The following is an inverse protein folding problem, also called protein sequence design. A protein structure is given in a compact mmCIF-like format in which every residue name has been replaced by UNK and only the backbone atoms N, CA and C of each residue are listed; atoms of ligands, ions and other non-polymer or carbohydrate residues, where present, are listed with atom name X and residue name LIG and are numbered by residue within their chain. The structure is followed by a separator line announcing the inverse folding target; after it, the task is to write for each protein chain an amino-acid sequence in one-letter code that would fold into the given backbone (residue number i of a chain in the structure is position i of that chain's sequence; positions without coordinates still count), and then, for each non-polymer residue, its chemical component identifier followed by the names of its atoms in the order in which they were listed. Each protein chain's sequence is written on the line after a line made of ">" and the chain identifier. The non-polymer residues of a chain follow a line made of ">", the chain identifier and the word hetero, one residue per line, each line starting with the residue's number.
data_IF_380941360907
#
_entry.id   IF_380941360907
#
_cell.length_a   1.000
_cell.length_b   1.000
_cell.length_c   1.000
_cell.angle_alpha   90.00
_cell.angle_beta   90.00
_cell.angle_gamma   90.00
#
_symmetry.space_group_name_H-M   'P 1'
#
loop_
_entity.id
_entity.type
_entity.pdbx_description
1 polymer ?
#
# COMPACT_ATOMS: atom_id res chain seq x y z
N UNK A 1 15.15 69.05 18.62
CA UNK A 1 16.34 69.42 17.25
C UNK A 1 16.65 67.90 17.24
N UNK A 2 16.54 67.27 16.36
CA UNK A 2 15.74 67.35 14.80
C UNK A 2 15.55 66.42 14.19
N UNK A 3 14.95 66.08 13.26
CA UNK A 3 14.64 65.34 12.82
C UNK A 3 15.72 64.95 11.80
N UNK A 4 15.46 63.63 10.82
CA UNK A 4 15.28 63.40 9.64
C UNK A 4 15.23 61.73 9.15
N UNK A 5 14.17 61.65 8.40
CA UNK A 5 13.65 60.67 8.00
C UNK A 5 14.64 60.42 6.53
N UNK A 6 14.48 59.62 6.02
CA UNK A 6 14.84 58.90 4.53
C UNK A 6 14.96 57.37 3.90
N UNK A 7 13.88 57.43 3.77
CA UNK A 7 12.97 56.40 2.62
C UNK A 7 14.16 56.13 1.93
N UNK A 8 14.62 54.63 1.51
CA UNK A 8 14.90 54.14 0.23
C UNK A 8 13.94 53.00 -0.22
N UNK A 9 13.34 52.57 -1.55
CA UNK A 9 12.77 51.24 -1.72
C UNK A 9 14.21 50.80 -2.74
N UNK A 10 14.23 49.48 -2.41
CA UNK A 10 14.86 48.76 -3.30
C UNK A 10 14.73 47.30 -3.75
N UNK A 11 13.76 47.79 -5.04
CA UNK A 11 13.47 46.32 -6.10
C UNK A 11 12.67 45.13 -5.72
N UNK A 12 11.77 45.05 -5.80
CA UNK A 12 11.33 42.96 -6.25
C UNK A 12 12.77 43.02 -6.83
N UNK A 13 12.50 41.56 -6.31
CA UNK A 13 13.16 40.73 -7.63
C UNK A 13 11.50 39.98 -7.76
N UNK A 14 11.69 39.45 -8.69
CA UNK A 14 10.55 38.76 -9.80
C UNK A 14 10.59 37.57 -9.68
N UNK A 15 10.45 36.95 -8.77
CA UNK A 15 10.31 35.22 -8.77
C UNK A 15 9.67 34.75 -9.91
N UNK A 16 10.00 34.14 -10.73
CA UNK A 16 9.56 33.82 -11.85
C UNK A 16 8.82 32.50 -11.21
N UNK A 17 7.68 32.55 -11.25
CA UNK A 17 6.59 31.39 -10.95
C UNK A 17 6.92 30.23 -12.35
N UNK A 18 7.56 29.51 -12.45
CA UNK A 18 7.27 28.38 -13.24
C UNK A 18 6.26 27.63 -13.24
N UNK A 19 4.85 27.88 -14.29
CA UNK A 19 3.62 27.74 -14.39
C UNK A 19 4.47 26.14 -14.91
N UNK A 20 4.27 24.76 -13.74
CA UNK A 20 4.45 23.30 -13.88
C UNK A 20 3.00 23.36 -14.98
N UNK A 21 3.15 22.75 -16.15
CA UNK A 21 1.59 22.40 -16.73
C UNK A 21 1.06 21.32 -16.41
N UNK A 22 -0.07 21.65 -15.97
CA UNK A 22 -1.66 20.75 -15.27
C UNK A 22 -0.90 19.26 -14.18
N UNK A 23 -0.57 19.18 -13.23
CA UNK A 23 -0.73 18.11 -11.96
C UNK A 23 -2.05 17.31 -12.48
N UNK A 24 -1.68 16.29 -13.24
CA UNK A 24 -2.82 15.35 -13.37
C UNK A 24 -3.19 15.40 -12.11
N UNK A 25 -4.49 15.17 -11.42
CA UNK A 25 -4.74 15.38 -10.35
C UNK A 25 -5.12 14.05 -10.19
N UNK A 26 -3.93 13.22 -9.04
CA UNK A 26 -4.71 11.81 -9.13
C UNK A 26 -5.68 12.03 -8.31
N UNK A 27 -6.52 11.15 -8.46
CA UNK A 27 -7.98 11.19 -8.19
C UNK A 27 -7.56 10.71 -7.24
N UNK A 28 -8.53 10.73 -5.72
CA UNK A 28 -8.50 10.22 -4.32
C UNK A 28 -8.16 8.65 -3.97
N UNK A 29 -7.26 8.40 -3.82
CA UNK A 29 -6.95 6.66 -4.10
C UNK A 29 -7.86 6.56 -2.24
N UNK A 30 -8.95 5.77 -3.10
CA UNK A 30 -9.53 5.62 -1.77
C UNK A 30 -9.34 3.72 -1.92
N UNK A 31 -8.79 3.54 -1.03
CA UNK A 31 -8.08 1.75 -0.90
C UNK A 31 -9.18 1.47 -0.13
N UNK A 32 -9.66 0.57 -0.94
CA UNK A 32 -10.42 -0.16 -0.59
C UNK A 32 -9.78 -1.17 -0.25
N UNK A 33 -9.38 -2.00 0.88
CA UNK A 33 -9.39 -3.43 0.49
C UNK A 33 -11.26 -3.30 0.20
N UNK A 34 -10.98 -4.31 -0.75
CA UNK A 34 -12.45 -4.98 -1.00
C UNK A 34 -12.05 -6.35 -0.13
N UNK A 35 -12.66 -6.24 0.77
CA UNK A 35 -13.20 -7.34 1.60
C UNK A 35 -14.23 -8.35 0.44
N UNK A 36 -13.71 -8.47 -0.59
CA UNK A 36 -14.64 -9.38 -1.59
C UNK A 36 -15.80 -10.28 -0.60
N UNK A 37 -16.56 -10.36 -0.30
CA UNK A 37 -17.80 -11.40 -0.40
C UNK A 37 -17.30 -12.50 -1.22
N UNK A 38 -16.39 -13.54 -0.28
CA UNK A 38 -16.00 -14.43 -0.78
C UNK A 38 -16.93 -15.02 -1.45
N UNK A 39 -17.96 -15.35 -2.52
CA UNK A 39 -18.52 -16.77 -3.16
C UNK A 39 -18.08 -17.27 -4.12
N UNK A 40 -17.08 -18.18 -3.49
CA UNK A 40 -16.52 -19.04 -4.80
C UNK A 40 -15.91 -20.13 -4.18
N UNK A 41 -16.84 -20.86 -3.76
CA UNK A 41 -16.52 -22.68 -3.39
C UNK A 41 -16.54 -22.96 -2.08
N UNK A 42 -18.36 -23.41 -1.87
CA UNK A 42 -18.49 -24.02 -0.55
C UNK A 42 -17.70 -24.06 0.41
N UNK A 43 -17.36 -23.15 1.30
CA UNK A 43 -17.92 -22.94 2.76
C UNK A 43 -19.17 -22.87 3.63
N UNK A 44 -19.35 -23.80 3.77
CA UNK A 44 -21.17 -23.91 4.30
C UNK A 44 -20.58 -22.75 5.54
N UNK A 45 -21.35 -21.65 5.52
CA UNK A 45 -21.60 -20.91 7.06
C UNK A 45 -20.44 -19.80 6.60
N UNK A 46 -20.63 -18.85 5.66
CA UNK A 46 -20.92 -17.49 6.27
C UNK A 46 -22.23 -16.96 6.37
N UNK A 47 -22.50 -15.69 7.55
CA UNK A 47 -23.41 -15.55 7.89
C UNK A 47 -24.00 -14.30 6.83
N UNK A 48 -25.27 -15.13 6.47
CA UNK A 48 -25.89 -14.43 5.63
C UNK A 48 -26.14 -13.00 5.91
N UNK A 49 -26.49 -11.81 5.30
CA UNK A 49 -26.67 -10.77 5.96
C UNK A 49 -27.69 -10.90 7.10
N UNK A 50 -28.63 -11.81 7.08
CA UNK A 50 -29.68 -11.91 8.30
C UNK A 50 -29.01 -12.74 9.54
N UNK A 51 -27.96 -12.54 9.06
CA UNK A 51 -27.27 -12.97 10.75
C UNK A 51 -26.54 -11.95 11.74
N UNK A 52 -25.79 -11.06 10.47
CA UNK A 52 -25.87 -9.71 11.63
C UNK A 52 -26.88 -8.68 12.17
N UNK A 53 -28.25 -9.09 12.20
CA UNK A 53 -29.34 -8.48 13.00
C UNK A 53 -29.13 -8.72 14.15
N UNK A 54 -29.85 -7.79 15.04
CA UNK A 54 -29.64 -8.19 16.68
C UNK A 54 -30.99 -8.75 16.97
N UNK A 55 -31.91 -7.59 16.83
CA UNK A 55 -33.47 -7.93 16.60
C UNK A 55 -33.88 -6.67 16.20
N UNK A 56 -35.16 -6.46 15.15
CA UNK A 56 -35.67 -5.57 15.06
C UNK A 56 -35.96 -4.17 15.64
N UNK A 57 -36.22 -3.91 16.38
CA UNK A 57 -36.27 -2.85 17.47
C UNK A 57 -35.32 -2.02 17.82
N UNK A 58 -34.03 -3.77 17.85
CA UNK A 58 -32.45 -2.51 18.70
C UNK A 58 -31.92 -1.97 17.21
N UNK A 59 -32.33 -3.31 16.32
CA UNK A 59 -31.98 -2.47 14.86
C UNK A 59 -32.24 -1.16 14.34
N UNK A 60 -33.50 -1.20 14.65
CA UNK A 60 -34.16 0.53 14.61
C UNK A 60 -33.72 1.84 15.28
N UNK A 61 -33.16 1.11 16.39
CA UNK A 61 -32.69 2.27 17.29
C UNK A 61 -31.21 2.87 16.89
N UNK A 62 -30.72 1.62 16.60
CA UNK A 62 -28.74 2.13 15.68
C UNK A 62 -28.92 2.46 14.44
N UNK A 63 -29.87 2.37 14.06
CA UNK A 63 -30.35 3.04 12.64
C UNK A 63 -30.55 4.58 12.96
N UNK A 64 -31.05 4.67 13.99
CA UNK A 64 -31.42 6.21 14.53
C UNK A 64 -30.39 6.70 14.63
N UNK A 65 -29.79 6.39 16.06
CA UNK A 65 -28.24 6.88 16.58
C UNK A 65 -27.24 7.31 15.07
N UNK A 66 -27.11 6.63 14.21
CA UNK A 66 -25.97 6.48 13.47
C UNK A 66 -26.93 7.43 12.56
N UNK A 67 -27.78 7.92 12.21
CA UNK A 67 -28.10 8.98 11.30
C UNK A 67 -28.43 10.25 12.03
N UNK A 68 -28.64 10.37 13.09
CA UNK A 68 -28.11 11.55 14.42
C UNK A 68 -27.06 12.03 14.51
N UNK A 69 -26.22 11.11 14.29
CA UNK A 69 -24.81 11.34 14.61
C UNK A 69 -24.33 11.65 13.22
N UNK A 70 -25.01 11.75 12.19
CA UNK A 70 -24.25 12.02 10.92
C UNK A 70 -23.35 11.85 10.05
N UNK A 71 -23.20 10.16 10.29
CA UNK A 71 -22.90 8.98 9.21
C UNK A 71 -23.62 9.46 7.43
N UNK A 72 -22.47 9.74 6.95
CA UNK A 72 -23.05 9.94 6.18
C UNK A 72 -22.68 9.32 4.18
N UNK A 73 -21.77 8.57 4.43
CA UNK A 73 -20.99 7.79 3.32
C UNK A 73 -21.54 6.34 3.37
N UNK A 74 -21.49 5.62 4.30
CA UNK A 74 -21.81 4.44 4.59
C UNK A 74 -22.43 4.15 6.20
N UNK A 75 -23.44 4.61 6.27
CA UNK A 75 -23.93 4.16 7.38
C UNK A 75 -24.38 2.51 7.86
N UNK A 76 -24.36 2.00 7.02
CA UNK A 76 -24.78 0.23 7.18
C UNK A 76 -23.72 -0.13 7.76
N UNK A 77 -22.25 0.29 7.75
CA UNK A 77 -20.80 -0.39 8.07
C UNK A 77 -20.76 -0.09 9.57
N UNK A 78 -21.33 1.36 9.60
CA UNK A 78 -21.63 1.83 10.84
C UNK A 78 -22.40 1.16 11.90
N UNK A 79 -23.76 0.53 11.43
CA UNK A 79 -24.36 -0.09 11.92
C UNK A 79 -24.27 -1.30 12.55
N UNK A 80 -23.89 -1.92 11.30
CA UNK A 80 -22.92 -3.41 11.85
C UNK A 80 -21.79 -2.94 12.43
N UNK A 81 -20.95 -2.22 12.89
CA UNK A 81 -19.93 -2.02 13.58
C UNK A 81 -20.41 -2.13 15.15
N UNK A 82 -21.59 -1.33 15.50
CA UNK A 82 -22.32 -1.03 16.83
C UNK A 82 -22.78 -2.38 17.02
N UNK A 83 -23.97 -3.10 15.62
CA UNK A 83 -24.00 -4.02 16.24
C UNK A 83 -23.43 -5.30 16.39
N UNK A 84 -22.35 -5.45 16.50
CA UNK A 84 -20.83 -6.06 16.39
C UNK A 84 -20.84 -5.81 17.80
N UNK A 85 -20.59 -4.88 18.37
CA UNK A 85 -20.40 -4.45 19.59
C UNK A 85 -21.10 -5.34 20.76
N UNK A 86 -22.29 -5.10 20.28
CA UNK A 86 -23.57 -5.08 21.07
C UNK A 86 -24.10 -7.09 21.11
N UNK A 87 -23.55 -7.23 20.31
CA UNK A 87 -23.24 -9.03 20.44
C UNK A 87 -22.06 -9.65 20.93
N UNK A 88 -20.72 -9.04 21.15
CA UNK A 88 -20.52 -9.23 21.96
C UNK A 88 -20.01 -9.19 23.59
N UNK A 89 -20.84 -8.32 23.77
CA UNK A 89 -21.72 -8.05 25.37
C UNK A 89 -22.64 -9.39 25.90
N UNK A 90 -23.54 -9.92 24.69
CA UNK A 90 -24.17 -10.86 24.79
C UNK A 90 -23.76 -12.42 24.85
N UNK A 91 -22.50 -12.52 23.73
CA UNK A 91 -21.74 -13.58 23.75
C UNK A 91 -20.66 -13.98 24.77
N UNK A 92 -21.29 -13.43 25.91
CA UNK A 92 -19.94 -13.30 27.49
C UNK A 92 -18.87 -13.32 26.93
N UNK A 93 -18.14 -12.77 26.18
CA UNK A 93 -16.66 -12.59 26.16
C UNK A 93 -15.47 -12.12 27.20
N UNK A 94 -14.83 -13.07 26.83
CA UNK A 94 -13.60 -12.55 27.66
C UNK A 94 -13.24 -10.81 27.92
N UNK A 95 -13.38 -10.36 29.36
CA UNK A 95 -12.39 -8.72 29.19
C UNK A 95 -11.25 -8.76 28.79
N UNK A 96 -10.54 -9.84 28.72
CA UNK A 96 -9.16 -9.67 27.55
C UNK A 96 -9.24 -9.71 25.96
N UNK A 97 -10.32 -10.37 25.39
CA UNK A 97 -10.64 -10.20 23.99
C UNK A 97 -11.15 -8.64 23.68
N UNK A 98 -12.01 -8.40 24.88
CA UNK A 98 -12.98 -7.25 24.91
C UNK A 98 -11.50 -5.91 24.63
N UNK A 99 -10.57 -5.74 25.59
CA UNK A 99 -9.73 -4.90 25.23
C UNK A 99 -8.78 -5.21 24.07
N UNK A 100 -8.55 -6.60 23.79
CA UNK A 100 -7.95 -6.42 21.90
C UNK A 100 -8.69 -5.80 21.41
N UNK A 101 -9.87 -6.37 20.75
CA UNK A 101 -10.94 -5.87 19.89
C UNK A 101 -10.94 -4.23 19.66
N UNK A 102 -11.34 -3.70 20.90
CA UNK A 102 -11.45 -2.43 21.41
C UNK A 102 -10.15 -1.47 21.05
N UNK A 103 -9.05 -1.94 21.31
CA UNK A 103 -7.95 -1.54 20.96
C UNK A 103 -7.18 -1.90 19.81
N UNK A 104 -7.54 -2.69 18.83
CA UNK A 104 -7.46 -2.80 17.22
C UNK A 104 -8.46 -1.81 16.81
N UNK A 105 -9.53 -1.84 17.13
CA UNK A 105 -10.51 -1.07 16.53
C UNK A 105 -9.81 0.61 17.02
N UNK A 106 -9.74 0.83 17.76
CA UNK A 106 -8.88 2.79 17.74
C UNK A 106 -7.83 2.24 17.19
N UNK A 107 -7.30 1.64 17.39
CA UNK A 107 -5.52 1.79 16.44
C UNK A 107 -5.33 1.78 14.77
N UNK A 108 -7.04 0.98 14.48
CA UNK A 108 -6.76 1.09 12.62
C UNK A 108 -7.90 2.72 12.54
N UNK A 109 -8.79 3.07 13.67
CA UNK A 109 -9.59 4.38 12.82
C UNK A 109 -8.61 5.32 13.34
N UNK A 110 -7.42 5.40 14.19
CA UNK A 110 -6.55 6.14 14.22
C UNK A 110 -5.86 6.39 13.35
N UNK A 111 -5.14 5.57 12.71
CA UNK A 111 -4.16 5.38 11.52
C UNK A 111 -4.99 5.52 10.55
N UNK A 112 -5.79 5.25 10.42
CA UNK A 112 -6.93 6.10 8.75
C UNK A 112 -7.48 7.41 8.71
N UNK A 113 -7.36 8.07 10.13
CA UNK A 113 -7.57 9.25 9.95
C UNK A 113 -6.43 10.27 10.10
N UNK A 114 -4.91 9.31 10.48
CA UNK A 114 -3.72 10.14 9.85
C UNK A 114 -3.24 9.65 8.59
N UNK A 115 -3.75 8.57 8.06
CA UNK A 115 -3.32 8.56 6.35
C UNK A 115 -4.61 9.30 5.41
N UNK A 116 -5.80 9.77 5.85
CA UNK A 116 -6.52 10.22 4.88
C UNK A 116 -6.09 11.56 4.50
N UNK A 117 -5.38 12.61 4.77
CA UNK A 117 -4.83 13.86 4.17
C UNK A 117 -4.27 13.61 3.04
N UNK A 118 -3.22 12.29 3.23
CA UNK A 118 -2.36 11.96 2.29
C UNK A 118 -2.71 10.75 1.29
N UNK A 119 -3.79 10.60 1.15
CA UNK A 119 -4.15 9.71 0.32
C UNK A 119 -4.29 9.62 -1.18
N UNK A 120 -4.00 10.67 -1.30
CA UNK A 120 -3.48 11.18 -2.90
C UNK A 120 -2.19 11.02 -3.11
N UNK A 121 -1.15 10.69 -2.60
CA UNK A 121 0.37 10.60 -2.45
C UNK A 121 0.63 8.83 -2.33
N UNK A 122 0.87 8.42 -3.34
CA UNK A 122 2.18 7.29 -3.03
C UNK A 122 2.98 7.00 -2.06
N UNK A 123 2.96 5.94 -1.62
CA UNK A 123 3.55 5.74 -0.26
C UNK A 123 5.02 4.77 -0.58
N UNK A 124 6.08 4.37 0.32
CA UNK A 124 6.38 3.60 -0.17
C UNK A 124 7.29 2.64 1.32
N UNK A 125 7.24 1.50 1.63
CA UNK A 125 7.18 1.20 3.40
C UNK A 125 8.93 1.25 2.90
N UNK A 126 9.58 1.01 4.08
CA UNK A 126 10.96 0.61 3.96
C UNK A 126 11.71 0.00 5.58
N UNK A 127 11.75 -1.20 5.25
CA UNK A 127 12.46 -1.77 6.27
C UNK A 127 13.63 -2.41 6.16
N UNK A 128 14.32 -2.08 7.69
CA UNK A 128 15.59 -2.84 6.84
C UNK A 128 16.42 -3.02 8.46
N UNK A 129 17.48 -3.48 8.86
CA UNK A 129 18.23 -3.42 10.27
C UNK A 129 17.76 -2.17 10.75
N UNK A 130 17.93 -2.22 12.26
CA UNK A 130 17.43 -0.93 13.30
C UNK A 130 19.17 -0.75 13.63
N UNK A 131 20.05 -1.73 13.31
CA UNK A 131 21.49 -1.95 14.09
C UNK A 131 22.43 -1.22 13.22
N UNK A 132 21.86 -0.75 11.80
CA UNK A 132 23.05 -0.10 10.79
C UNK A 132 23.34 1.06 11.70
N UNK A 133 24.42 1.48 11.85
CA UNK A 133 25.00 2.57 12.06
C UNK A 133 25.24 3.85 11.29
N UNK A 134 25.42 4.88 10.90
CA UNK A 134 25.17 5.97 10.43
C UNK A 134 26.23 6.16 9.44
N UNK A 135 27.84 5.39 9.65
CA UNK A 135 28.56 5.67 8.87
C UNK A 135 28.50 4.60 7.87
N UNK A 136 28.04 3.19 8.20
CA UNK A 136 27.60 1.97 7.54
C UNK A 136 27.07 2.51 5.63
N UNK A 137 27.62 1.97 4.68
CA UNK A 137 27.10 1.96 3.08
C UNK A 137 25.66 1.89 2.85
N UNK A 138 25.24 0.97 3.99
CA UNK A 138 24.31 0.46 3.89
C UNK A 138 22.70 1.82 4.58
N UNK A 139 23.46 2.43 5.17
CA UNK A 139 22.85 3.51 5.76
C UNK A 139 22.89 4.88 4.71
N UNK A 140 23.78 5.01 4.15
CA UNK A 140 23.50 5.88 2.73
C UNK A 140 23.06 5.55 1.83
N UNK A 141 23.08 4.31 1.57
CA UNK A 141 22.03 3.56 -0.10
C UNK A 141 20.70 4.03 0.83
N UNK A 142 20.20 3.71 2.02
CA UNK A 142 18.85 3.91 2.13
C UNK A 142 18.36 5.35 2.38
N UNK A 143 19.13 6.62 2.83
CA UNK A 143 18.95 7.76 2.59
C UNK A 143 19.03 7.91 1.65
N UNK A 144 20.02 7.76 0.59
CA UNK A 144 19.76 8.44 -0.86
C UNK A 144 18.30 8.11 -1.51
N UNK A 145 18.26 6.57 -1.13
CA UNK A 145 16.79 5.68 -2.02
C UNK A 145 15.54 6.88 -1.59
N UNK A 146 15.45 7.09 0.04
CA UNK A 146 14.34 7.87 0.38
C UNK A 146 14.39 9.30 -0.76
N UNK A 147 15.60 9.73 -0.67
CA UNK A 147 15.73 11.33 -0.82
C UNK A 147 15.21 10.99 -2.59
N UNK A 148 15.68 10.01 -3.30
CA UNK A 148 15.18 10.00 -4.49
C UNK A 148 14.15 9.65 -4.66
N UNK A 149 13.00 8.42 -4.29
CA UNK A 149 12.02 8.35 -4.59
C UNK A 149 10.93 9.76 -4.09
N UNK A 150 10.93 10.10 -2.71
CA UNK A 150 10.42 11.92 -2.50
C UNK A 150 10.71 12.59 -3.61
N UNK A 151 11.41 12.85 -4.18
CA UNK A 151 11.99 13.74 -5.52
C UNK A 151 10.45 12.93 -6.78
N UNK A 152 10.41 12.06 -6.48
CA UNK A 152 8.86 11.81 -7.92
C UNK A 152 7.52 10.98 -6.63
N UNK A 153 7.61 12.26 -5.76
CA UNK A 153 6.40 12.75 -4.99
C UNK A 153 6.03 11.52 -4.34
N UNK A 154 6.80 10.40 -3.98
CA UNK A 154 6.23 9.20 -3.37
C UNK A 154 6.22 10.08 -1.65
N UNK A 155 6.18 9.63 -0.44
CA UNK A 155 6.30 9.26 0.48
C UNK A 155 6.90 8.28 1.40
N UNK A 156 7.83 8.24 2.31
CA UNK A 156 8.34 7.08 3.18
C UNK A 156 7.24 6.77 4.26
N UNK A 157 7.36 5.52 4.28
CA UNK A 157 6.95 4.65 5.79
C UNK A 157 7.63 3.94 6.51
N UNK A 158 8.11 4.04 7.50
CA UNK A 158 9.03 3.04 8.61
C UNK A 158 8.18 2.87 9.53
N UNK A 159 9.00 1.95 9.97
CA UNK A 159 9.08 1.19 11.79
C UNK A 159 9.49 2.46 12.57
N UNK A 160 9.85 3.56 12.15
CA UNK A 160 9.92 5.00 13.00
C UNK A 160 11.48 4.63 14.04
N UNK A 161 12.03 3.60 14.22
CA UNK A 161 13.33 3.36 14.71
C UNK A 161 14.35 4.02 14.01
N UNK A 162 15.62 3.71 14.41
CA UNK A 162 17.24 3.94 13.85
C UNK A 162 17.56 3.12 12.63
N UNK A 163 18.68 3.17 12.57
CA UNK A 163 19.48 2.33 11.18
C UNK A 163 19.05 2.58 9.98
N UNK A 164 18.39 1.79 9.40
CA UNK A 164 17.62 2.12 7.71
C UNK A 164 16.25 2.80 8.11
N UNK A 165 15.64 2.31 9.18
CA UNK A 165 14.39 3.49 9.20
C UNK A 165 14.75 4.58 9.89
N UNK A 166 15.68 5.07 10.27
CA UNK A 166 16.12 6.55 10.28
C UNK A 166 16.83 7.20 9.36
N UNK A 167 17.59 6.41 8.55
CA UNK A 167 18.07 6.83 7.39
C UNK A 167 17.63 7.31 6.19
N UNK A 168 16.42 6.00 5.92
CA UNK A 168 15.03 6.60 4.90
C UNK A 168 14.37 7.78 5.66
N UNK A 169 14.01 8.18 6.85
CA UNK A 169 13.42 9.00 6.91
C UNK A 169 14.71 10.45 6.98
N UNK A 170 15.67 10.36 7.24
CA UNK A 170 16.81 11.33 6.83
C UNK A 170 16.81 11.83 5.79
N UNK A 171 16.61 10.54 4.76
CA UNK A 171 16.60 11.31 3.18
C UNK A 171 15.76 11.81 2.90
N UNK A 172 13.84 11.43 3.36
CA UNK A 172 12.91 11.68 2.86
C UNK A 172 12.33 13.06 3.56
N UNK A 173 12.88 13.65 4.34
CA UNK A 173 12.88 14.68 5.46
C UNK A 173 11.41 14.74 6.31
N UNK A 174 10.72 15.32 7.22
CA UNK A 174 10.17 15.10 8.49
C UNK A 174 8.60 15.27 7.86
N UNK A 175 8.53 15.96 6.49
CA UNK A 175 7.34 16.13 5.76
C UNK A 175 6.56 15.08 5.41
N UNK A 176 7.90 14.44 4.22
CA UNK A 176 7.29 13.32 3.49
C UNK A 176 7.09 11.87 4.32
N UNK A 177 7.67 12.01 5.86
CA UNK A 177 7.70 10.84 6.68
C UNK A 177 6.36 9.87 7.25
N UNK A 178 6.22 8.81 7.46
CA UNK A 178 5.49 8.15 8.31
C UNK A 178 6.32 7.17 9.35
N UNK A 179 5.75 7.37 10.46
CA UNK A 179 6.04 6.09 11.36
C UNK A 179 4.86 5.15 12.02
N UNK A 180 5.18 3.87 11.75
CA UNK A 180 4.37 2.93 12.16
C UNK A 180 5.61 2.09 13.07
N UNK A 181 5.60 2.82 14.52
CA UNK A 181 6.02 2.80 15.92
C UNK A 181 5.24 1.32 16.59
N UNK A 182 5.87 0.04 16.83
CA UNK A 182 5.10 -0.51 17.58
C UNK A 182 5.94 -0.14 19.15
N UNK A 183 5.04 -0.69 20.29
CA UNK A 183 5.21 -0.46 21.74
C UNK A 183 5.98 -1.72 22.10
N UNK A 184 6.82 -2.01 22.32
CA UNK A 184 7.59 -2.74 22.83
C UNK A 184 8.07 -2.75 24.50
N UNK A 185 8.40 -4.19 25.38
CA UNK A 185 8.10 -3.88 26.53
C UNK A 185 9.50 -3.56 26.97
N UNK A 186 10.40 -3.20 26.20
CA UNK A 186 12.04 -2.40 26.67
C UNK A 186 11.57 -0.73 25.59
N UNK A 187 12.05 0.20 26.31
CA UNK A 187 12.30 1.51 25.70
C UNK A 187 13.16 1.32 24.26
N UNK A 188 12.36 1.45 22.96
CA UNK A 188 12.94 1.74 21.68
C UNK A 188 12.81 3.31 21.59
N UNK A 189 13.89 3.71 21.23
CA UNK A 189 13.99 5.54 20.81
C UNK A 189 13.15 5.68 19.19
N UNK A 190 12.65 6.52 19.10
CA UNK A 190 11.75 6.52 17.80
C UNK A 190 13.06 7.72 17.14
N UNK A 191 13.13 7.63 16.00
CA UNK A 191 14.18 8.10 15.55
C UNK A 191 13.84 10.14 15.92
N UNK A 192 14.67 11.09 15.52
CA UNK A 192 14.84 12.29 15.89
C UNK A 192 14.03 12.72 14.40
N UNK A 193 13.88 12.34 13.52
CA UNK A 193 13.30 12.88 11.99
C UNK A 193 11.52 12.82 12.34
N UNK A 194 11.47 11.93 12.62
CA UNK A 194 9.83 11.60 12.99
C UNK A 194 9.46 11.50 14.74
N UNK A 195 9.93 11.86 15.54
CA UNK A 195 9.87 12.18 17.04
C UNK A 195 8.54 13.11 17.00
N UNK A 196 8.23 13.68 18.18
CA UNK A 196 6.70 14.02 18.38
C UNK A 196 5.42 14.54 16.49
N UNK A 197 5.83 13.99 15.74
CA UNK A 197 5.34 14.45 14.55
C UNK A 197 4.06 13.84 14.30
N UNK A 198 2.87 14.36 14.10
CA UNK A 198 1.45 13.84 13.99
C UNK A 198 1.20 12.31 12.97
N UNK A 199 2.52 12.60 12.11
CA UNK A 199 2.60 10.81 11.24
C UNK A 199 3.38 9.84 12.12
N UNK A 200 3.55 9.92 13.36
CA UNK A 200 3.81 9.19 14.10
C UNK A 200 3.04 8.46 14.52
N UNK A 201 2.90 7.30 14.64
CA UNK A 201 1.85 6.27 14.94
C UNK A 201 2.23 5.19 15.90
N UNK A 202 1.50 5.06 17.22
CA UNK A 202 2.18 4.01 17.96
C UNK A 202 0.94 3.19 18.14
N UNK A 203 1.20 1.69 17.49
CA UNK A 203 0.22 0.49 17.63
C UNK A 203 0.93 -0.07 19.09
N UNK A 204 -0.14 -1.31 19.74
CA UNK A 204 0.23 -2.00 20.87
C UNK A 204 0.15 -3.07 20.26
N UNK A 205 -0.07 -3.80 18.94
CA UNK A 205 -0.71 -4.61 18.36
C UNK A 205 0.32 -4.95 17.11
N UNK A 206 1.06 -6.22 16.46
CA UNK A 206 1.93 -6.03 15.46
C UNK A 206 0.97 -6.54 14.18
N UNK A 207 -0.31 -6.81 14.38
CA UNK A 207 -1.15 -7.77 13.55
C UNK A 207 -1.93 -6.18 13.08
N UNK A 208 -2.21 -5.31 13.73
CA UNK A 208 -2.64 -3.79 13.38
C UNK A 208 -1.68 -3.03 12.55
N UNK A 209 -1.03 -2.76 13.15
CA UNK A 209 0.37 -2.15 12.29
C UNK A 209 1.07 -2.98 11.25
N UNK A 210 1.35 -4.13 11.35
CA UNK A 210 1.51 -5.12 9.90
C UNK A 210 0.41 -4.65 8.55
N UNK A 211 -1.14 -5.02 9.18
CA UNK A 211 -2.25 -4.70 8.66
C UNK A 211 -1.90 -2.74 7.52
N UNK A 212 -1.56 -2.14 8.46
CA UNK A 212 -1.51 -0.65 7.83
C UNK A 212 -0.69 -0.39 6.98
N UNK A 213 0.14 -1.45 7.07
CA UNK A 213 1.80 -1.17 6.36
C UNK A 213 1.30 -1.76 4.97
N UNK A 214 0.67 -3.08 5.13
CA UNK A 214 0.25 -3.47 3.59
C UNK A 214 -0.69 -2.65 2.71
N UNK A 215 -1.63 -2.29 3.62
CA UNK A 215 -3.00 -1.21 3.38
C UNK A 215 -2.47 0.04 2.55
N UNK A 216 -1.85 1.20 3.17
CA UNK A 216 -0.66 2.34 2.49
C UNK A 216 -0.03 2.23 2.08
N UNK A 217 0.74 0.95 1.51
CA UNK A 217 1.77 1.07 0.81
C UNK A 217 1.56 1.04 -0.65
N UNK A 218 2.34 1.18 -1.34
CA UNK A 218 2.05 1.46 -3.00
C UNK A 218 3.50 0.75 -3.65
N UNK A 219 4.49 0.51 -2.68
CA UNK A 219 6.25 0.03 -2.82
C UNK A 219 6.73 -0.78 -1.67
N UNK A 220 7.32 -1.38 -1.78
CA UNK A 220 8.14 -1.90 -0.27
C UNK A 220 9.35 -1.91 -1.25
N UNK A 221 10.46 -1.16 -0.23
CA UNK A 221 11.74 -1.14 -0.14
C UNK A 221 12.81 -2.30 0.91
N UNK A 222 12.98 -2.92 0.61
CA UNK A 222 13.55 -3.62 1.68
C UNK A 222 15.33 -3.77 1.72
N UNK A 223 15.92 -3.79 2.72
CA UNK A 223 17.22 -3.63 2.65
C UNK A 223 17.53 -4.75 3.84
N UNK A 224 18.75 -4.74 3.73
CA UNK A 224 19.45 -6.44 5.03
C UNK A 224 19.22 -6.11 6.18
N UNK A 225 18.89 -6.94 6.55
CA UNK A 225 18.11 -7.03 7.86
C UNK A 225 17.88 -8.02 9.20
N UNK A 226 17.28 -8.07 9.70
CA UNK A 226 17.25 -9.37 11.10
C UNK A 226 16.02 -9.53 10.70
N UNK A 227 15.04 -10.66 11.67
CA UNK A 227 14.01 -11.61 11.95
C UNK A 227 12.65 -10.45 11.49
N UNK A 228 13.02 -9.02 11.98
CA UNK A 228 11.58 -8.19 11.75
C UNK A 228 11.66 -7.31 10.61
N UNK A 229 12.77 -7.75 9.57
CA UNK A 229 12.74 -7.33 8.00
C UNK A 229 12.23 -8.79 7.42
N UNK A 230 12.61 -10.10 8.02
CA UNK A 230 12.44 -10.82 7.32
C UNK A 230 10.75 -11.80 7.12
N UNK A 231 10.22 -11.12 8.46
CA UNK A 231 8.88 -11.26 8.68
C UNK A 231 7.92 -10.60 8.12
N UNK A 232 8.62 -8.85 8.02
CA UNK A 232 7.80 -8.53 6.71
C UNK A 232 7.90 -8.47 5.57
N UNK A 233 8.88 -9.30 5.17
CA UNK A 233 9.31 -9.66 3.40
C UNK A 233 8.69 -10.90 3.18
N UNK A 234 8.76 -11.69 4.15
CA UNK A 234 7.65 -13.16 4.02
C UNK A 234 6.47 -12.95 4.03
N UNK A 235 5.91 -12.37 5.30
CA UNK A 235 4.23 -11.54 5.20
C UNK A 235 4.09 -10.99 3.56
N UNK A 236 4.59 -10.26 2.90
CA UNK A 236 4.20 -8.90 2.01
C UNK A 236 4.61 -9.97 1.10
N UNK A 237 5.01 -11.00 0.63
CA UNK A 237 5.08 -12.01 -0.73
C UNK A 237 4.23 -12.86 -0.13
N UNK A 238 3.82 -13.34 0.82
CA UNK A 238 3.19 -14.40 0.68
C UNK A 238 1.39 -13.82 0.53
N UNK A 239 1.13 -12.44 1.03
CA UNK A 239 0.04 -11.76 0.94
C UNK A 239 0.12 -11.09 -1.18
N UNK A 240 0.93 -11.13 -1.54
CA UNK A 240 0.87 -11.08 -3.24
C UNK A 240 0.72 -12.18 -3.65
N UNK A 241 1.50 -13.60 -3.69
CA UNK A 241 1.26 -14.49 -3.58
C UNK A 241 0.20 -15.36 -3.71
N UNK A 242 -0.80 -14.68 -2.59
CA UNK A 242 -2.19 -15.21 -2.80
C UNK A 242 -3.64 -14.39 -2.73
N UNK A 243 -2.90 -13.27 -3.34
CA UNK A 243 -3.51 -12.37 -3.69
C UNK A 243 -4.32 -11.38 -2.83
N UNK A 244 -4.11 -11.74 -1.29
CA UNK A 244 -4.95 -11.29 -0.06
C UNK A 244 -4.64 -10.08 -0.30
N UNK A 245 -3.33 -9.20 -0.84
CA UNK A 245 -2.58 -7.55 -1.25
C UNK A 245 -2.94 -7.79 -2.20
N UNK A 246 -3.02 -6.62 -3.13
CA UNK A 246 -2.89 -6.14 -4.15
C UNK A 246 -1.14 -6.06 -4.84
N UNK A 247 -1.02 -6.32 -6.14
CA UNK A 247 0.19 -6.62 -7.02
C UNK A 247 1.23 -4.90 -6.99
N UNK A 248 1.82 -4.67 -6.02
CA UNK A 248 2.61 -3.31 -5.91
C UNK A 248 4.09 -4.03 -6.21
N UNK A 249 4.88 -2.96 -6.13
CA UNK A 249 6.73 -3.28 -6.58
C UNK A 249 7.25 -3.66 -5.63
N UNK A 250 7.62 -4.64 -5.14
CA UNK A 250 8.88 -5.01 -4.29
C UNK A 250 10.46 -4.75 -4.41
N UNK A 251 10.81 -3.94 -3.90
CA UNK A 251 12.57 -4.51 -4.68
C UNK A 251 13.22 -4.63 -3.42
N UNK A 252 14.35 -5.38 -3.39
CA UNK A 252 15.11 -5.86 -2.35
C UNK A 252 16.49 -5.06 -2.86
N UNK A 253 16.77 -4.05 -1.65
CA UNK A 253 17.85 -2.87 -2.20
C UNK A 253 19.19 -3.66 -1.22
N UNK A 254 20.08 -4.11 -2.08
CA UNK A 254 21.41 -4.09 -1.24
C UNK A 254 22.50 -3.31 -1.79
N UNK A 255 23.86 -2.85 -1.22
CA UNK A 255 24.56 -1.85 -1.71
C UNK A 255 25.11 -2.70 -3.01
N UNK A 256 25.98 -1.64 -3.84
CA UNK A 256 26.55 -2.58 -4.96
C UNK A 256 27.53 -3.98 -4.70
N UNK A 257 28.06 -4.03 -3.74
CA UNK A 257 29.00 -5.12 -3.53
C UNK A 257 28.45 -5.88 -2.98
N UNK A 258 26.75 -5.75 -1.86
CA UNK A 258 26.61 -6.51 -1.15
C UNK A 258 25.76 -7.98 -1.73
N UNK A 259 26.05 -8.80 -1.04
CA UNK A 259 25.44 -10.42 -1.15
C UNK A 259 24.58 -10.71 -0.44
N UNK A 260 23.86 -9.91 0.33
CA UNK A 260 22.35 -10.49 1.69
C UNK A 260 21.55 -11.18 0.44
N UNK A 261 20.79 -10.56 -0.42
CA UNK A 261 19.90 -10.86 -1.09
C UNK A 261 20.09 -11.79 -2.27
N UNK A 262 20.88 -11.89 -2.58
CA UNK A 262 21.65 -13.35 -3.49
C UNK A 262 21.55 -14.58 -2.34
N UNK A 263 22.09 -14.17 -1.51
CA UNK A 263 22.49 -15.60 -0.29
C UNK A 263 21.19 -15.94 -0.21
N UNK A 264 20.26 -14.95 0.28
CA UNK A 264 18.92 -15.21 0.60
C UNK A 264 17.96 -15.86 -0.77
N UNK A 265 18.38 -15.23 -2.06
CA UNK A 265 17.72 -16.24 -3.24
C UNK A 265 18.15 -17.70 -3.90
N UNK A 266 19.20 -17.90 -3.21
CA UNK A 266 20.10 -19.07 -2.92
C UNK A 266 19.51 -20.07 -2.24
N UNK A 267 19.17 -19.40 -0.81
CA UNK A 267 17.58 -20.32 -0.08
C UNK A 267 17.00 -20.71 -0.57
N UNK A 268 16.03 -19.63 -1.12
CA UNK A 268 14.70 -19.84 -1.86
C UNK A 268 14.77 -20.70 -2.94
N UNK A 269 15.64 -20.58 -3.87
CA UNK A 269 15.86 -21.52 -4.60
C UNK A 269 16.14 -22.91 -4.02
N UNK A 270 16.91 -23.14 -3.62
CA UNK A 270 17.36 -24.60 -2.96
C UNK A 270 16.24 -25.13 -2.04
N UNK A 271 15.62 -24.66 -0.90
CA UNK A 271 15.42 -24.91 0.13
C UNK A 271 13.64 -24.55 -0.19
N UNK A 272 13.13 -23.72 -1.13
CA UNK A 272 11.60 -23.63 -1.36
C UNK A 272 11.20 -23.70 -3.06
N UNK A 273 12.06 -23.18 -3.66
CA UNK A 273 11.24 -23.91 -5.02
C UNK A 273 11.69 -25.12 -5.51
N UNK A 274 12.96 -25.94 -4.91
CA UNK A 274 13.00 -27.11 -5.62
C UNK A 274 12.37 -27.95 -4.57
N UNK A 275 11.44 -27.85 -3.62
CA UNK A 275 10.91 -28.35 -2.77
C UNK A 275 9.52 -28.53 -3.19
N UNK A 276 9.13 -27.60 -4.06
CA UNK A 276 7.88 -27.09 -4.74
C UNK A 276 6.86 -26.59 -3.76
N UNK A 277 7.81 -25.59 -2.85
CA UNK A 277 6.95 -24.77 -1.85
C UNK A 277 6.44 -23.62 -2.18
N UNK A 278 7.26 -22.91 -3.29
CA UNK A 278 6.79 -21.58 -4.05
C UNK A 278 7.13 -22.20 -5.24
N UNK A 279 6.46 -21.49 -6.52
CA UNK A 279 6.23 -21.76 -8.00
C UNK A 279 7.72 -20.61 -8.45
N UNK A 280 7.92 -20.78 -10.11
CA UNK A 280 8.45 -20.12 -10.77
C UNK A 280 8.05 -18.92 -11.04
N UNK A 281 6.68 -18.50 -10.72
CA UNK A 281 6.38 -17.51 -10.91
C UNK A 281 6.27 -16.86 -9.95
N UNK A 282 6.05 -16.99 -8.28
CA UNK A 282 6.87 -16.32 -7.39
C UNK A 282 7.82 -15.60 -7.29
N UNK A 283 8.99 -15.92 -8.20
CA UNK A 283 10.08 -15.08 -8.31
C UNK A 283 10.53 -13.68 -8.79
N UNK A 284 8.69 -13.54 -9.75
CA UNK A 284 8.66 -12.21 -10.31
C UNK A 284 7.79 -11.33 -9.18
N UNK A 285 7.50 -11.46 -7.84
CA UNK A 285 6.33 -10.69 -7.04
C UNK A 285 7.68 -9.75 -6.78
N UNK A 286 9.00 -9.98 -6.97
CA UNK A 286 9.95 -8.94 -6.11
C UNK A 286 11.06 -9.10 -7.13
N UNK A 287 12.34 -7.87 -7.26
CA UNK A 287 13.69 -7.56 -7.71
C UNK A 287 14.60 -7.56 -6.93
N UNK A 288 15.82 -8.36 -6.89
CA UNK A 288 16.93 -7.46 -6.32
C UNK A 288 17.26 -6.69 -7.10
N UNK A 289 18.07 -5.63 -6.51
CA UNK A 289 18.75 -4.55 -7.10
C UNK A 289 19.74 -4.21 -5.91
N UNK A 290 21.00 -3.74 -6.82
CA UNK A 290 22.28 -3.11 -5.80
C UNK A 290 22.82 -1.52 -6.28
N UNK A 291 21.70 -0.80 -6.86
CA UNK A 291 21.75 0.60 -7.05
C UNK A 291 20.71 1.52 -6.48
N UNK A 292 20.72 2.54 -5.93
CA UNK A 292 19.78 3.49 -5.16
C UNK A 292 18.61 3.84 -7.17
N UNK A 293 19.61 4.17 -8.10
CA UNK A 293 18.52 4.11 -9.36
C UNK A 293 17.81 3.45 -9.65
N UNK A 294 18.12 2.07 -9.88
CA UNK A 294 17.40 0.67 -10.22
C UNK A 294 16.01 0.07 -9.58
N UNK A 295 16.66 0.26 -8.04
CA UNK A 295 15.04 0.75 -7.10
C UNK A 295 14.17 1.16 -7.24
N UNK A 296 14.63 2.81 -7.57
CA UNK A 296 13.57 4.00 -8.03
C UNK A 296 13.05 3.84 -9.49
N UNK A 297 13.71 3.58 -10.16
CA UNK A 297 13.05 2.90 -11.96
C UNK A 297 11.77 2.07 -11.73
N UNK A 298 12.32 1.10 -10.74
CA UNK A 298 11.44 0.23 -11.32
C UNK A 298 10.44 0.38 -10.05
N UNK A 299 10.18 1.36 -8.88
CA UNK A 299 8.74 1.54 -8.68
C UNK A 299 8.48 2.11 -9.51
N UNK A 300 8.96 3.35 -9.95
CA UNK A 300 8.29 4.27 -11.13
C UNK A 300 7.74 3.34 -12.29
N UNK A 301 8.96 2.79 -12.82
CA UNK A 301 8.14 1.94 -13.92
C UNK A 301 6.93 1.13 -14.17
N UNK A 302 6.86 0.75 -12.81
CA UNK A 302 5.63 -0.13 -12.22
C UNK A 302 4.03 0.39 -12.85
N UNK A 303 4.26 2.30 -12.33
CA UNK A 303 2.62 3.14 -12.87
C UNK A 303 3.12 3.90 -13.79
N UNK A 304 3.73 3.49 -14.64
CA UNK A 304 4.01 4.11 -15.72
C UNK A 304 2.70 4.25 -16.30
N UNK A 305 1.80 3.12 -16.56
CA UNK A 305 0.59 2.51 -17.18
C UNK A 305 -0.50 2.38 -16.42
N UNK A 306 0.07 1.35 -15.43
CA UNK A 306 -1.36 1.05 -14.56
C UNK A 306 -0.91 1.93 -13.67
N UNK A 307 -2.62 2.10 -13.57
CA UNK A 307 -2.98 2.95 -12.28
C UNK A 307 -3.66 2.41 -11.27
N UNK A 308 -4.13 1.08 -11.21
CA UNK A 308 -4.94 0.24 -9.94
C UNK A 308 -5.84 -0.62 -10.58
N UNK A 309 -5.84 -2.11 -9.44
CA UNK A 309 -6.81 -2.91 -10.31
C UNK A 309 -7.87 -3.22 -9.24
N UNK A 310 -9.06 -3.40 -9.82
CA UNK A 310 -10.25 -4.00 -8.68
C UNK A 310 -10.68 -5.22 -9.22
N UNK A 311 -11.25 -6.19 -8.16
CA UNK A 311 -12.04 -7.38 -8.84
C UNK A 311 -13.36 -7.04 -8.80
N UNK A 312 -14.11 -7.47 -9.47
CA UNK A 312 -15.67 -7.08 -10.14
C UNK A 312 -15.73 -8.43 -10.54
N UNK A 313 -17.05 -9.27 -9.50
CA UNK A 313 -17.08 -10.50 -9.72
C UNK A 313 -15.79 -11.77 -10.15
N UNK A 314 -15.97 -11.98 -10.45
CA UNK A 314 -15.13 -12.56 -11.58
C UNK A 314 -13.92 -12.37 -12.18
N UNK A 315 -13.99 -11.11 -12.61
CA UNK A 315 -13.29 -10.59 -13.61
C UNK A 315 -12.27 -9.26 -12.97
N UNK A 316 -11.22 -9.48 -13.15
CA UNK A 316 -9.96 -8.17 -12.76
C UNK A 316 -9.96 -7.40 -14.16
N UNK A 317 -9.95 -6.35 -13.24
CA UNK A 317 -10.23 -4.57 -13.51
C UNK A 317 -9.01 -4.09 -13.59
N UNK A 318 -7.96 -4.46 -14.62
CA UNK A 318 -6.71 -3.31 -14.10
C UNK A 318 -7.04 -1.83 -14.75
N UNK A 319 -7.30 -0.76 -14.22
CA UNK A 319 -7.29 0.63 -14.74
C UNK A 319 -5.35 1.03 -14.83
N UNK A 320 -5.90 1.89 -16.01
CA UNK A 320 -4.26 2.27 -17.06
C UNK A 320 -4.69 3.46 -16.86
N UNK A 321 -3.46 4.43 -16.85
CA UNK A 321 -3.89 5.97 -17.54
C UNK A 321 -3.88 6.52 -18.49
N UNK A 322 -3.56 5.41 -19.60
CA UNK A 322 -3.77 6.01 -21.61
C UNK A 322 -3.71 4.38 -21.85
N UNK A 323 -5.12 4.22 -22.57
CA UNK A 323 -5.08 2.96 -23.51
C UNK A 323 -3.87 2.22 -24.11
N UNK A 324 -4.04 1.23 -24.63
CA UNK A 324 -3.00 0.80 -25.44
C UNK A 324 -3.35 0.26 -26.56
N UNK A 325 -2.27 0.13 -27.88
CA UNK A 325 -2.82 0.21 -29.04
C UNK A 325 -3.26 -1.45 -29.22
N UNK A 326 -4.38 -1.72 -30.03
CA UNK A 326 -4.73 -2.86 -30.36
C UNK A 326 -3.96 -4.23 -30.35
N UNK A 327 -3.09 -3.78 -31.28
CA UNK A 327 -2.29 -4.73 -32.01
C UNK A 327 -1.11 -5.15 -30.56
N UNK A 328 -1.08 -4.15 -29.30
CA UNK A 328 -0.72 -4.67 -27.89
C UNK A 328 -1.39 -5.61 -27.40
N UNK A 329 -2.99 -5.25 -27.32
CA UNK A 329 -3.41 -6.15 -26.39
C UNK A 329 -3.62 -7.66 -27.32
N UNK A 330 -3.74 -8.04 -28.72
CA UNK A 330 -3.71 -8.97 -29.39
C UNK A 330 -2.59 -9.61 -28.87
N UNK A 331 -1.22 -9.02 -28.66
CA UNK A 331 -0.15 -9.84 -28.12
C UNK A 331 0.09 -10.56 -27.14
N UNK A 332 -0.64 -9.18 -25.74
CA UNK A 332 -1.43 -9.91 -24.69
C UNK A 332 -1.82 -11.02 -24.69
N UNK A 333 -2.75 -11.01 -25.35
CA UNK A 333 -3.90 -12.41 -25.22
C UNK A 333 -3.09 -13.98 -25.73
N UNK A 334 -2.37 -13.20 -26.65
CA UNK A 334 -1.32 -14.62 -27.02
C UNK A 334 -0.16 -15.23 -26.25
N UNK A 335 0.49 -14.34 -25.24
CA UNK A 335 1.32 -14.38 -24.35
C UNK A 335 1.01 -15.18 -23.10
N UNK A 336 -0.48 -14.15 -22.74
CA UNK A 336 -1.10 -14.57 -21.53
C UNK A 336 -1.94 -15.43 -21.61
N UNK A 337 -1.95 -15.80 -22.56
CA UNK A 337 -3.57 -16.73 -22.75
C UNK A 337 -3.73 -18.03 -21.36
N UNK A 338 -2.73 -18.30 -21.11
CA UNK A 338 -2.36 -19.54 -19.63
C UNK A 338 -2.77 -18.87 -18.49
N UNK A 339 -2.53 -17.03 -18.23
CA UNK A 339 -3.30 -16.43 -17.27
C UNK A 339 -4.49 -16.64 -17.32
N UNK A 340 -5.38 -16.73 -17.96
CA UNK A 340 -6.92 -16.70 -18.50
C UNK A 340 -7.37 -17.96 -18.43
N UNK A 341 -8.70 -17.79 -17.26
CA UNK A 341 -9.55 -18.97 -16.93
C UNK A 341 -10.42 -19.20 -18.10
N UNK A 342 -11.50 -17.75 -18.69
CA UNK A 342 -12.24 -17.85 -19.86
C UNK A 342 -12.08 -16.19 -20.63
N UNK A 343 -12.48 -16.38 -21.84
CA UNK A 343 -12.77 -14.93 -22.71
C UNK A 343 -10.93 -14.45 -23.16
N UNK A 344 -11.19 -13.77 -23.21
CA UNK A 344 -10.10 -12.73 -23.55
C UNK A 344 -9.45 -11.47 -22.82
N UNK A 345 -8.28 -10.44 -23.13
CA UNK A 345 -7.57 -9.35 -21.87
C UNK A 345 -8.73 -8.88 -23.29
N UNK A 346 -9.62 -7.64 -22.57
CA UNK A 346 -10.47 -6.80 -23.82
C UNK A 346 -10.21 -4.80 -23.03
N UNK A 347 -9.62 -4.16 -23.42
CA UNK A 347 -9.80 -2.88 -23.46
C UNK A 347 -10.50 -1.71 -23.49
N UNK A 348 -11.54 -1.65 -22.40
CA UNK A 348 -13.30 -1.06 -22.39
C UNK A 348 -12.92 0.26 -21.75
N UNK A 349 -14.23 0.79 -21.49
CA UNK A 349 -14.27 1.87 -20.43
C UNK A 349 -14.85 1.13 -18.85
N UNK A 350 -15.28 2.33 -17.61
CA UNK A 350 -15.45 1.74 -16.89
C UNK A 350 -16.81 0.39 -16.36
N UNK A 351 -16.64 0.01 -15.90
CA UNK A 351 -17.69 -0.86 -15.44
C UNK A 351 -19.00 -0.16 -14.76
N UNK A 352 -20.27 -0.09 -14.48
CA UNK A 352 -21.08 0.45 -14.00
C UNK A 352 -20.96 -0.36 -12.44
N UNK A 353 -20.52 -1.17 -12.04
CA UNK A 353 -19.92 -0.94 -10.83
C UNK A 353 -18.85 -0.29 -9.92
N UNK A 354 -18.61 0.46 -10.34
CA UNK A 354 -17.47 1.37 -10.84
C UNK A 354 -17.80 3.19 -10.57
N UNK A 355 -19.41 3.00 -10.49
CA UNK A 355 -20.25 4.43 -10.31
C UNK A 355 -19.85 5.18 -9.05
N UNK A 356 -19.10 4.61 -8.09
CA UNK A 356 -18.72 5.10 -6.87
C UNK A 356 -17.71 5.61 -6.91
N UNK A 357 -16.64 5.88 -8.07
CA UNK A 357 -15.65 6.35 -8.02
C UNK A 357 -15.20 7.29 -9.03
N UNK A 358 -16.05 8.26 -9.37
CA UNK A 358 -15.93 9.18 -10.10
C UNK A 358 -14.59 9.57 -10.89
N UNK A 359 -13.59 10.15 -9.78
CA UNK A 359 -12.65 10.61 -9.73
C UNK A 359 -11.43 9.35 -10.68
N UNK A 360 -11.36 8.60 -10.70
CA UNK A 360 -10.91 7.62 -12.07
C UNK A 360 -11.67 6.65 -12.95
N UNK A 361 -13.35 7.71 -13.39
CA UNK A 361 -14.35 7.05 -14.05
C UNK A 361 -13.75 7.24 -15.71
N UNK A 362 -12.74 8.34 -16.14
CA UNK A 362 -12.40 8.27 -17.65
C UNK A 362 -10.91 7.43 -17.73
N UNK A 363 -10.38 6.74 -16.77
CA UNK A 363 -9.32 5.71 -17.07
C UNK A 363 -9.77 4.72 -18.22
N UNK A 364 -8.61 4.27 -18.70
CA UNK A 364 -9.02 3.51 -19.82
C UNK A 364 -8.60 1.66 -18.80
N UNK A 365 -9.79 0.70 -18.95
CA UNK A 365 -9.66 -0.70 -18.04
C UNK A 365 -8.90 -1.66 -19.13
N UNK A 366 -8.22 -2.53 -18.66
CA UNK A 366 -8.21 -3.45 -19.41
C UNK A 366 -8.81 -4.69 -18.36
N UNK A 367 -9.75 -5.49 -18.70
CA UNK A 367 -10.60 -6.24 -18.31
C UNK A 367 -10.33 -7.77 -18.72
N UNK A 368 -10.44 -8.65 -17.82
CA UNK A 368 -10.27 -10.32 -17.82
C UNK A 368 -10.56 -11.10 -16.73
N UNK A 369 -10.65 -12.42 -17.08
CA UNK A 369 -11.14 -13.75 -16.22
C UNK A 369 -10.05 -14.44 -15.82
N UNK A 370 -8.93 -14.58 -15.02
CA UNK A 370 -8.15 -15.06 -15.00
C UNK A 370 -8.36 -16.28 -14.02
N UNK A 371 -7.24 -17.51 -14.14
CA UNK A 371 -7.30 -18.22 -12.80
C UNK A 371 -6.78 -17.46 -11.29
N UNK A 372 -7.55 -17.37 -10.08
CA UNK A 372 -6.78 -16.66 -8.93
C UNK A 372 -5.40 -17.47 -8.36
N UNK A 373 -4.83 -17.97 -9.46
CA UNK A 373 -3.80 -18.86 -8.24
C UNK A 373 -2.49 -18.47 -9.12
N UNK A 374 -2.20 -17.21 -10.08
CA UNK A 374 -0.99 -17.30 -10.95
C UNK A 374 -0.85 -15.71 -10.45
N UNK A 375 -0.64 -15.33 -9.68
CA UNK A 375 0.00 -13.35 -9.29
C UNK A 375 1.20 -12.90 -10.20
N UNK A 376 2.09 -14.11 -9.70
CA UNK A 376 3.06 -13.66 -10.17
C UNK A 376 3.21 -13.94 -11.75
N UNK A 377 2.51 -14.35 -12.53
CA UNK A 377 1.90 -14.29 -13.59
C UNK A 377 1.52 -12.82 -14.01
N UNK A 378 0.45 -12.88 -13.39
CA UNK A 378 -0.35 -11.56 -13.10
C UNK A 378 0.81 -9.77 -13.44
N UNK A 379 1.24 -10.27 -12.15
CA UNK A 379 2.88 -9.04 -12.08
C UNK A 379 3.62 -9.09 -13.19
N UNK A 380 3.76 -10.21 -13.55
CA UNK A 380 4.08 -10.38 -15.53
C UNK A 380 3.17 -9.36 -16.86
N UNK A 381 2.16 -9.68 -16.55
CA UNK A 381 1.26 -8.76 -16.83
C UNK A 381 1.36 -7.24 -17.07
N UNK A 382 1.41 -7.05 -15.65
CA UNK A 382 1.37 -5.73 -15.16
C UNK A 382 2.61 -5.30 -15.60
N UNK A 383 3.67 -5.60 -15.49
CA UNK A 383 5.10 -5.49 -16.34
C UNK A 383 4.59 -4.85 -17.69
N UNK A 384 4.65 -5.75 -18.49
CA UNK A 384 4.17 -6.05 -19.84
C UNK A 384 3.27 -5.03 -20.62
N UNK A 385 2.15 -4.09 -19.56
CA UNK A 385 1.41 -3.33 -19.72
C UNK A 385 2.54 -1.81 -19.14
N UNK A 386 3.15 -2.08 -18.43
CA UNK A 386 3.96 -0.79 -18.30
C UNK A 386 5.47 -0.39 -19.42
N UNK A 387 5.41 -1.25 -19.78
CA UNK A 387 6.68 -1.62 -20.99
C UNK A 387 6.21 -1.59 -22.18
N UNK A 388 4.93 -1.01 -22.33
CA UNK A 388 4.21 -1.12 -23.83
C UNK A 388 4.24 0.50 -24.54
N UNK A 389 4.84 -0.07 -25.75
CA UNK A 389 4.98 1.62 -26.52
C UNK A 389 3.48 1.88 -26.79
N UNK A 390 3.70 3.02 -26.63
CA UNK A 390 2.21 4.19 -26.86
C UNK A 390 2.81 4.83 -27.73
N UNK A 391 2.11 4.85 -29.04
CA UNK A 391 1.99 4.99 -30.35
C UNK A 391 1.97 6.51 -30.10
#
# INVERSE_FOLDING_TARGET
>A
MGQVVLSTETSATRNQKRRLKNPVRLGAWTLMFEVEDFTAGTIQDQPTRRQWRVDPPFDARVRELVRDWGANKTPELIEEMIVTALKMARDAMSVADLKLINRSLKEMRYAAKVFAPYAHLRKVAVFGSARIPPEAPEFKVAEDFAREICAHDYMVITGGGDGIMGAAQLGAGRDRSFGLNIRLPFEQKVNVVIEGDPKLINFNYFFTRKLNFVKETHAFALFPGGFGTMDETFEVLTLLQTGKARIIPVVLLDRPDGTYWETWMKFLTEHLFKLGFISEDDFCLFKIVHTVKDAVDEICQFYRIYHSSRWVHDELVIRMTQSLPTSVIAGFNQKFADLMRQGEIVQRGALSEEKNEPEIWDLPRLVLTPYRRSFGRLRQLIDAINSASIG
#
